data_IF_927728372317
#
_entry.id   IF_927728372317
#
_cell.length_a   1.000
_cell.length_b   1.000
_cell.length_c   1.000
_cell.angle_alpha   90.00
_cell.angle_beta   90.00
_cell.angle_gamma   90.00
#
_symmetry.space_group_name_H-M   'P 1'
#
loop_
_entity.id
_entity.type
_entity.pdbx_description
1 polymer ?
#
# COMPACT_ATOMS: atom_id res chain seq x y z
N UNK A 1 17.17 -14.24 -11.62
CA UNK A 1 17.81 -13.84 -11.39
C UNK A 1 17.57 -12.36 -11.55
N UNK A 2 17.78 -11.46 -12.93
CA UNK A 2 17.19 -10.66 -12.95
C UNK A 2 15.90 -10.34 -13.14
N UNK A 3 15.20 -11.33 -13.29
CA UNK A 3 13.75 -11.36 -13.07
C UNK A 3 13.20 -11.38 -11.54
N UNK A 4 14.19 -11.94 -10.78
CA UNK A 4 13.41 -11.70 -9.60
C UNK A 4 13.33 -10.47 -8.79
N UNK A 5 14.76 -9.48 -9.31
CA UNK A 5 14.09 -8.07 -8.68
C UNK A 5 13.11 -7.44 -9.19
N UNK A 6 12.77 -8.00 -10.52
CA UNK A 6 11.28 -7.08 -11.09
C UNK A 6 10.02 -7.69 -10.39
N UNK A 7 10.34 -9.01 -9.94
CA UNK A 7 9.09 -9.77 -9.15
C UNK A 7 9.09 -8.90 -8.09
N UNK A 8 10.36 -8.49 -7.65
CA UNK A 8 9.87 -7.81 -5.93
C UNK A 8 9.48 -6.60 -6.23
N UNK A 9 9.58 -5.89 -7.41
CA UNK A 9 8.86 -4.54 -8.09
C UNK A 9 7.81 -4.66 -7.98
N UNK A 10 7.05 -5.82 -8.52
CA UNK A 10 6.03 -5.49 -8.71
C UNK A 10 5.16 -6.27 -7.15
N UNK A 11 5.61 -6.43 -6.68
CA UNK A 11 5.22 -7.01 -4.91
C UNK A 11 4.82 -5.63 -4.71
N UNK A 12 5.44 -4.37 -5.05
CA UNK A 12 5.11 -3.28 -4.25
C UNK A 12 4.46 -2.13 -5.25
N UNK A 13 3.03 -2.97 -5.33
CA UNK A 13 2.25 -2.12 -5.94
C UNK A 13 1.49 -1.18 -5.03
N UNK A 14 1.28 -0.52 -5.77
CA UNK A 14 0.51 0.67 -4.58
C UNK A 14 -1.40 0.59 -5.05
N UNK A 15 -2.11 1.14 -4.11
CA UNK A 15 -3.34 0.45 -3.64
C UNK A 15 -3.93 1.78 -3.29
N UNK A 16 -5.06 1.92 -3.91
CA UNK A 16 -6.29 2.72 -4.14
C UNK A 16 -7.35 2.99 -2.95
N UNK A 17 -7.74 3.81 -2.24
CA UNK A 17 -8.98 3.69 -1.90
C UNK A 17 -9.82 3.53 -2.27
N UNK A 18 -10.73 3.08 -2.43
CA UNK A 18 -12.26 3.17 -3.22
C UNK A 18 -13.07 3.96 -3.04
N UNK A 19 -12.93 4.29 -1.60
CA UNK A 19 -13.92 5.35 -1.02
C UNK A 19 -13.42 7.02 -1.40
N UNK A 20 -12.19 7.22 -1.09
CA UNK A 20 -11.71 8.84 -1.17
C UNK A 20 -10.77 8.94 -2.08
N UNK A 21 -9.96 7.75 -2.85
CA UNK A 21 -8.88 7.94 -3.88
C UNK A 21 -7.68 8.10 -3.28
N UNK A 22 -7.51 7.98 -1.67
CA UNK A 22 -6.26 7.62 -1.18
C UNK A 22 -5.42 6.89 -2.05
N UNK A 23 -4.13 7.35 -2.20
CA UNK A 23 -3.39 5.94 -3.13
C UNK A 23 -2.00 5.53 -1.95
N UNK A 24 -1.86 4.35 -1.15
CA UNK A 24 -0.98 3.76 -0.94
C UNK A 24 0.41 3.40 -1.54
N UNK A 25 1.12 4.35 -1.82
CA UNK A 25 2.86 3.93 -2.06
C UNK A 25 3.00 3.05 -1.16
N UNK A 26 3.98 1.88 -1.34
CA UNK A 26 4.91 1.45 -0.67
C UNK A 26 6.08 1.37 -0.19
N UNK A 27 6.64 2.51 -1.84
CA UNK A 27 8.11 2.95 -1.60
C UNK A 27 7.97 3.94 -0.22
N UNK A 28 6.88 5.15 0.00
CA UNK A 28 6.57 6.15 0.45
C UNK A 28 6.40 5.50 2.12
N UNK A 29 5.14 4.53 2.09
CA UNK A 29 5.24 4.21 3.54
C UNK A 29 3.90 4.91 3.96
N UNK A 30 3.52 5.02 4.92
CA UNK A 30 2.75 5.85 5.67
C UNK A 30 2.85 6.18 7.10
N UNK A 31 4.31 6.93 7.41
CA UNK A 31 5.25 7.20 8.44
C UNK A 31 4.16 7.74 9.82
N UNK A 32 3.31 8.78 9.45
CA UNK A 32 2.63 9.42 10.28
C UNK A 32 1.32 8.21 10.58
N UNK A 33 1.40 7.41 10.47
CA UNK A 33 0.34 6.03 11.40
C UNK A 33 1.54 5.39 11.77
N UNK A 34 3.44 5.39 11.71
CA UNK A 34 4.23 4.18 11.79
C UNK A 34 4.09 3.13 11.40
N UNK A 35 3.97 3.77 9.41
CA UNK A 35 4.58 2.03 8.98
C UNK A 35 5.47 3.03 8.04
N UNK A 36 6.41 2.25 7.94
CA UNK A 36 8.19 2.74 7.45
C UNK A 36 8.18 2.85 5.66
N UNK A 37 8.82 3.34 5.22
CA UNK A 37 8.96 3.34 3.49
C UNK A 37 9.47 1.98 3.93
N UNK A 38 9.05 1.32 2.71
CA UNK A 38 9.05 0.39 2.13
C UNK A 38 8.26 -0.98 2.40
N UNK A 39 7.22 -0.69 3.06
CA UNK A 39 6.22 -1.70 3.69
C UNK A 39 5.09 -1.78 2.76
N UNK A 40 5.10 -2.92 1.97
CA UNK A 40 4.12 -3.85 1.06
C UNK A 40 2.64 -3.30 1.99
N UNK A 41 1.15 -3.56 0.87
CA UNK A 41 0.27 -3.19 1.49
C UNK A 41 -0.21 -4.14 2.34
N UNK A 42 0.64 -5.80 1.61
CA UNK A 42 -0.13 -6.57 2.43
C UNK A 42 0.14 -6.66 3.92
N UNK A 43 1.69 -5.90 3.86
CA UNK A 43 2.23 -6.38 5.03
C UNK A 43 1.86 -4.97 6.46
N UNK A 44 0.69 -4.42 6.16
CA UNK A 44 0.43 -3.39 6.91
C UNK A 44 -0.44 -4.41 7.56
N UNK A 45 -0.92 -3.62 8.81
CA UNK A 45 -1.32 -4.35 10.12
C UNK A 45 -3.35 -4.30 9.43
N UNK A 46 -3.38 -5.72 9.98
CA UNK A 46 -4.85 -6.04 10.10
C UNK A 46 -5.91 -4.24 10.21
N UNK A 47 -5.80 -3.76 11.09
CA UNK A 47 -6.16 -2.74 11.73
C UNK A 47 -5.87 -1.45 11.14
N UNK A 48 -4.82 -1.22 10.32
CA UNK A 48 -4.75 -0.34 9.34
C UNK A 48 -5.80 0.27 8.76
N UNK A 49 -5.95 1.30 8.81
CA UNK A 49 -7.04 2.11 7.51
C UNK A 49 -6.24 3.06 7.24
N UNK A 50 -7.64 3.80 6.12
CA UNK A 50 -7.00 4.89 5.18
C UNK A 50 -6.82 5.72 6.22
N UNK A 51 -5.71 6.76 6.01
CA UNK A 51 -5.68 8.08 6.90
C UNK A 51 -6.62 9.07 6.35
N UNK A 52 -6.76 9.11 5.29
CA UNK A 52 -8.13 10.20 4.54
C UNK A 52 -9.41 9.91 5.04
N UNK A 53 -9.73 8.75 5.28
CA UNK A 53 -11.47 8.65 5.40
C UNK A 53 -11.50 7.85 6.46
N UNK A 54 -11.06 6.53 6.78
CA UNK A 54 -10.73 6.12 7.99
C UNK A 54 -11.33 4.52 7.66
N UNK A 55 -11.32 3.96 6.33
CA UNK A 55 -11.67 2.49 5.94
C UNK A 55 -10.67 1.85 6.13
N UNK A 56 -11.54 0.57 6.08
CA UNK A 56 -9.83 -0.40 6.26
C UNK A 56 -9.63 -0.73 4.91
N UNK A 57 -9.01 -1.79 5.08
CA UNK A 57 -7.87 -2.13 3.92
C UNK A 57 -8.81 -2.90 2.93
N UNK A 58 -9.83 -3.57 3.45
CA UNK A 58 -10.75 -4.15 2.40
C UNK A 58 -11.07 -3.46 1.68
N UNK A 59 -10.81 -1.59 1.56
CA UNK A 59 -11.92 -0.95 0.38
C UNK A 59 -10.88 -0.05 -0.47
N UNK A 60 -9.30 -1.28 -0.23
CA UNK A 60 -8.28 -0.84 -1.45
C UNK A 60 -8.18 -1.96 -2.55
N UNK A 61 -7.93 -1.56 -3.65
CA UNK A 61 -8.02 -2.31 -4.80
C UNK A 61 -6.13 -1.64 -5.40
N UNK A 62 -5.40 -3.11 -5.65
CA UNK A 62 -4.61 -2.54 -6.49
C UNK A 62 -4.49 -1.33 -7.67
N UNK A 63 -3.46 -0.96 -7.74
CA UNK A 63 -3.68 0.24 -9.03
C UNK A 63 -2.71 -0.46 -9.96
N UNK A 64 -3.08 -0.71 -10.78
CA UNK A 64 -2.85 -1.65 -11.93
C UNK A 64 -2.15 -0.42 -13.07
N UNK A 65 -1.04 -0.55 -13.40
CA UNK A 65 -0.38 0.34 -14.54
C UNK A 65 -0.77 -0.20 -15.96
#
# INVERSE_FOLDING_TARGET
TINDKRKRGLFMKKYVCDVCGYVYDPAVGDPDNGIAPGTAFEDLPADWVCPLCGVGKDQFSPEEA
#
